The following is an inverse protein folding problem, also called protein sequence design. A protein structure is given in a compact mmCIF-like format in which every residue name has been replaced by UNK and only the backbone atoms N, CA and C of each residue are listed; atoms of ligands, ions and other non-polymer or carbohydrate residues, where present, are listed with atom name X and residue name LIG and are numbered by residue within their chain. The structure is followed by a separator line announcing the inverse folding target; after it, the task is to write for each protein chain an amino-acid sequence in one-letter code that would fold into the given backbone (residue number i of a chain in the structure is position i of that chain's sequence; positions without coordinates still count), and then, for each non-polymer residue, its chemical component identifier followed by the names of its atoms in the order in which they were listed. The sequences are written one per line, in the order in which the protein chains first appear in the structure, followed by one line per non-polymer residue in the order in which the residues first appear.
data_IF_818009357027
#
_entry.id   IF_818009357027
#
_cell.length_a   1.000
_cell.length_b   1.000
_cell.length_c   1.000
_cell.angle_alpha   90.00
_cell.angle_beta   90.00
_cell.angle_gamma   90.00
#
_symmetry.space_group_name_H-M   'P 1'
#
loop_
_entity.id
_entity.type
_entity.pdbx_description
1 polymer ?
#
# COMPACT_ATOMS: atom_id res chain seq x y z
N UNK A 1 -35.81 -16.54 32.10
CA UNK A 1 -35.66 -16.02 31.35
C UNK A 1 -34.30 -15.51 30.65
N UNK A 2 -33.62 -16.69 29.99
CA UNK A 2 -32.26 -16.56 29.59
C UNK A 2 -32.49 -16.28 28.15
N UNK A 3 -31.74 -15.51 27.01
CA UNK A 3 -32.03 -15.39 25.73
C UNK A 3 -32.10 -14.17 25.43
N UNK A 4 -31.86 -13.05 25.73
CA UNK A 4 -31.97 -11.89 24.98
C UNK A 4 -30.14 -10.96 24.65
N UNK A 5 -28.99 -11.80 25.00
CA UNK A 5 -27.96 -11.27 24.93
C UNK A 5 -27.43 -12.20 23.70
N UNK A 6 -27.76 -12.10 22.13
CA UNK A 6 -26.54 -13.18 21.35
C UNK A 6 -26.76 -12.56 20.07
N UNK A 7 -27.79 -10.78 19.77
CA UNK A 7 -28.19 -10.63 18.28
C UNK A 7 -27.29 -9.75 17.89
N UNK A 8 -26.23 -9.23 18.56
CA UNK A 8 -25.69 -7.95 17.74
C UNK A 8 -23.95 -8.48 17.24
N UNK A 9 -23.80 -9.90 16.99
CA UNK A 9 -22.23 -9.65 16.35
C UNK A 9 -22.24 -10.52 15.30
N UNK A 10 -23.63 -10.18 14.71
CA UNK A 10 -23.78 -10.55 13.16
C UNK A 10 -23.82 -9.71 11.86
N UNK A 11 -23.99 -8.78 12.10
CA UNK A 11 -23.88 -7.45 11.02
C UNK A 11 -22.43 -7.10 10.95
N UNK A 12 -21.58 -7.53 10.47
CA UNK A 12 -20.32 -6.90 9.31
C UNK A 12 -18.95 -7.95 9.95
N UNK A 13 -18.70 -8.41 10.27
CA UNK A 13 -17.94 -9.62 9.50
C UNK A 13 -18.02 -10.01 8.29
N UNK A 14 -17.83 -9.32 7.52
CA UNK A 14 -17.47 -9.08 6.09
C UNK A 14 -15.89 -9.77 6.51
N UNK A 15 -15.31 -10.79 6.08
CA UNK A 15 -13.94 -10.90 6.58
C UNK A 15 -12.94 -10.58 5.43
N UNK A 16 -12.66 -9.81 5.13
CA UNK A 16 -11.99 -8.61 4.46
C UNK A 16 -10.47 -9.61 3.81
N UNK A 17 -11.04 -10.79 2.87
CA UNK A 17 -10.21 -12.26 2.31
C UNK A 17 -9.13 -11.30 1.76
N UNK A 18 -8.14 -11.51 1.68
CA UNK A 18 -7.15 -11.22 0.74
C UNK A 18 -7.50 -12.32 -0.59
N UNK A 19 -7.78 -12.00 -1.56
CA UNK A 19 -7.60 -12.93 -2.40
C UNK A 19 -6.62 -13.16 -3.53
N UNK A 20 -6.04 -13.76 -4.18
CA UNK A 20 -4.93 -13.70 -5.44
C UNK A 20 -4.77 -12.56 -5.88
N UNK A 21 -5.72 -11.85 -6.67
CA UNK A 21 -5.56 -10.82 -7.23
C UNK A 21 -5.22 -9.44 -6.45
N UNK A 22 -6.17 -9.05 -5.24
CA UNK A 22 -5.72 -8.38 -4.27
C UNK A 22 -3.94 -8.83 -3.72
N UNK A 23 -3.35 -10.19 -3.73
CA UNK A 23 -1.72 -10.42 -3.20
C UNK A 23 -1.12 -9.94 -4.33
N UNK A 24 -1.67 -10.37 -6.20
CA UNK A 24 -0.64 -10.31 -7.10
C UNK A 24 -0.27 -8.53 -7.16
N UNK A 25 -1.68 -7.80 -7.22
CA UNK A 25 -1.51 -6.45 -7.00
C UNK A 25 -0.63 -5.78 -6.07
N UNK A 26 -0.87 -6.00 -4.95
CA UNK A 26 -0.26 -5.21 -3.84
C UNK A 26 1.62 -5.66 -3.87
N UNK A 27 2.00 -7.08 -4.72
CA UNK A 27 3.18 -7.90 -4.63
C UNK A 27 4.19 -6.86 -5.45
N UNK A 28 3.03 -6.52 -6.63
CA UNK A 28 3.73 -5.30 -7.61
C UNK A 28 4.08 -3.90 -7.40
N UNK A 29 2.67 -3.31 -6.62
CA UNK A 29 3.15 -2.21 -6.20
C UNK A 29 4.18 -2.21 -5.55
N UNK A 30 4.50 -2.79 -4.36
CA UNK A 30 5.36 -2.81 -3.26
C UNK A 30 6.93 -3.50 -3.84
N UNK A 31 7.03 -3.86 -5.37
CA UNK A 31 8.08 -4.36 -5.92
C UNK A 31 8.31 -2.82 -6.26
N UNK A 32 7.74 -1.93 -6.83
CA UNK A 32 7.90 -0.82 -7.44
C UNK A 32 8.35 -0.29 -6.29
N UNK A 33 7.66 0.73 -5.79
CA UNK A 33 8.11 1.46 -4.27
C UNK A 33 9.57 0.73 -4.11
N UNK A 34 9.83 -0.95 -3.55
CA UNK A 34 11.55 -0.69 -2.99
C UNK A 34 12.10 -0.52 -4.54
N UNK A 35 11.97 -0.84 -5.68
CA UNK A 35 12.78 -0.10 -7.11
C UNK A 35 13.18 1.26 -7.11
N UNK A 36 12.10 2.02 -6.72
CA UNK A 36 12.12 3.88 -6.28
C UNK A 36 13.17 3.51 -5.08
N UNK A 37 13.46 2.91 -4.16
CA UNK A 37 14.08 3.23 -3.36
C UNK A 37 15.52 2.88 -3.65
N UNK A 38 16.59 2.08 -4.60
CA UNK A 38 17.03 1.59 -4.69
C UNK A 38 17.83 3.00 -6.19
N UNK A 39 17.12 3.40 -6.67
CA UNK A 39 17.41 4.57 -8.17
C UNK A 39 17.08 6.10 -7.17
N UNK A 40 16.45 6.16 -5.87
CA UNK A 40 16.66 7.23 -5.11
C UNK A 40 16.75 7.84 -3.69
N UNK A 41 17.39 9.03 -4.03
CA UNK A 41 17.59 9.12 -2.26
C UNK A 41 16.57 9.25 -1.01
N UNK A 42 16.44 9.51 -0.25
CA UNK A 42 15.11 9.43 0.97
C UNK A 42 14.31 10.98 0.67
N UNK A 43 15.45 11.46 0.71
CA UNK A 43 14.78 12.90 -0.22
C UNK A 43 14.06 13.48 -1.19
N UNK A 44 14.69 12.88 -2.11
CA UNK A 44 14.23 12.67 -3.08
C UNK A 44 12.35 12.00 -3.67
N UNK A 45 12.46 11.13 -2.44
CA UNK A 45 11.12 10.20 -2.36
C UNK A 45 10.35 11.05 -1.62
N UNK A 46 10.43 11.28 -0.42
CA UNK A 46 9.86 12.45 0.41
C UNK A 46 9.46 13.81 -0.63
N UNK A 47 10.21 14.09 -1.36
CA UNK A 47 9.66 15.32 -1.56
C UNK A 47 8.36 14.86 -3.01
N UNK A 48 8.17 13.96 -3.31
CA UNK A 48 7.44 13.04 -4.28
C UNK A 48 6.09 12.34 -2.99
N UNK A 49 6.33 12.57 -2.08
CA UNK A 49 5.33 12.07 -1.04
C UNK A 49 5.39 10.52 -0.82
N UNK A 50 6.39 10.00 -0.90
CA UNK A 50 6.65 8.86 -0.46
C UNK A 50 8.29 8.80 0.85
N UNK A 51 7.53 8.12 2.26
CA UNK A 51 8.12 7.75 3.33
C UNK A 51 8.99 6.21 2.91
N UNK A 52 9.98 6.16 2.79
CA UNK A 52 10.87 4.58 2.78
C UNK A 52 11.34 4.35 4.35
N UNK A 53 10.95 5.08 5.48
CA UNK A 53 10.95 4.62 6.21
C UNK A 53 10.30 3.87 6.84
N UNK A 54 8.85 3.80 6.51
CA UNK A 54 7.94 2.81 6.61
C UNK A 54 7.92 1.73 6.12
N UNK A 55 8.80 1.40 5.10
CA UNK A 55 8.64 0.19 4.76
C UNK A 55 9.99 -0.78 4.96
N UNK A 56 9.28 -1.45 5.62
CA UNK A 56 10.68 -2.94 5.76
C UNK A 56 10.78 -3.72 4.99
N UNK A 57 11.86 -4.27 4.27
CA UNK A 57 12.21 -5.21 3.24
C UNK A 57 12.30 -6.62 4.26
N UNK A 58 12.60 -6.49 5.42
CA UNK A 58 12.94 -7.91 5.80
C UNK A 58 11.98 -8.83 5.54
N UNK A 59 12.70 -9.85 4.54
CA UNK A 59 11.48 -11.14 3.58
C UNK A 59 11.64 -12.00 4.95
N UNK A 60 10.26 -12.37 5.37
CA UNK A 60 9.12 -12.66 4.45
C UNK A 60 8.56 -11.55 4.54
N UNK A 61 7.70 -10.63 4.01
CA UNK A 61 6.54 -9.98 4.62
C UNK A 61 4.95 -10.15 3.62
N UNK A 62 4.19 -10.54 4.89
CA UNK A 62 2.72 -10.94 4.04
C UNK A 62 1.96 -9.30 3.89
N UNK A 63 0.73 -10.14 2.84
CA UNK A 63 0.21 -9.28 2.16
C UNK A 63 -0.44 -8.05 2.60
N UNK A 64 -0.92 -8.16 3.35
CA UNK A 64 -1.88 -7.67 4.35
C UNK A 64 -0.75 -6.71 4.64
N UNK A 65 0.66 -6.61 5.07
CA UNK A 65 1.62 -6.25 5.97
C UNK A 65 1.86 -5.09 5.28
N UNK A 66 2.50 -5.55 3.55
CA UNK A 66 2.84 -4.92 2.21
C UNK A 66 2.15 -3.72 2.27
N UNK A 67 0.68 -4.20 1.77
CA UNK A 67 -0.34 -2.87 2.13
C UNK A 67 -0.36 -1.88 3.37
N UNK A 68 -0.26 -2.26 4.34
CA UNK A 68 -0.10 -1.55 5.28
C UNK A 68 0.72 -0.44 5.38
N UNK A 69 2.28 -1.00 4.97
CA UNK A 69 3.15 -0.15 4.79
C UNK A 69 3.48 0.83 3.64
N UNK A 70 3.06 0.46 2.86
CA UNK A 70 2.86 1.33 1.66
C UNK A 70 1.59 2.31 1.34
N UNK A 71 0.56 2.28 2.24
CA UNK A 71 0.02 3.34 3.18
C UNK A 71 0.01 4.33 3.85
N UNK A 72 1.23 3.51 4.88
CA UNK A 72 1.71 4.70 6.11
C UNK A 72 2.86 5.64 5.17
N UNK A 73 3.34 4.97 4.30
CA UNK A 73 4.55 5.14 3.55
C UNK A 73 4.20 6.66 2.34
N UNK A 74 2.69 6.35 1.92
CA UNK A 74 2.37 7.20 1.09
C UNK A 74 1.45 8.28 1.80
N UNK A 75 1.09 8.27 3.09
CA UNK A 75 0.20 9.03 4.14
C UNK A 75 -1.35 8.70 3.78
N UNK A 76 -1.48 7.24 3.29
CA UNK A 76 -2.87 6.91 3.13
C UNK A 76 -3.48 6.66 4.63
N UNK A 77 -4.57 6.92 4.96
CA UNK A 77 -5.08 6.64 6.29
C UNK A 77 -6.30 4.93 6.01
N UNK A 78 -6.12 4.04 6.16
CA UNK A 78 -6.48 2.46 5.64
C UNK A 78 -8.24 2.57 5.81
N UNK A 79 -8.55 2.28 5.09
CA UNK A 79 -10.12 2.02 4.69
C UNK A 79 -10.97 1.20 4.06
N UNK A 80 -11.91 0.47 4.26
CA UNK A 80 -13.01 -0.62 3.26
C UNK A 80 -11.99 -1.49 3.11
N UNK A 81 -12.15 -2.70 2.49
CA UNK A 81 -11.57 -3.76 1.78
C UNK A 81 -10.05 -3.39 1.51
N UNK A 82 -9.15 -4.26 1.92
CA UNK A 82 -8.26 -4.86 0.67
C UNK A 82 -8.00 -4.09 -0.48
N UNK A 83 -9.04 -4.88 -0.93
CA UNK A 83 -9.46 -4.71 -2.77
C UNK A 83 -9.45 -3.01 -2.58
N UNK A 84 -10.19 -2.04 -2.11
CA UNK A 84 -10.62 -0.92 -2.12
C UNK A 84 -8.99 -0.43 -2.10
N UNK A 85 -8.60 -0.77 -0.85
CA UNK A 85 -7.37 -0.24 -0.23
C UNK A 85 -5.74 -0.37 -1.48
N UNK A 86 -6.34 -1.26 -2.41
CA UNK A 86 -5.14 -1.22 -3.33
C UNK A 86 -5.38 -0.77 -4.40
N UNK A 87 -6.98 0.00 -4.61
CA UNK A 87 -6.94 0.65 -5.76
C UNK A 87 -6.70 2.49 -5.41
N UNK A 88 -7.01 2.24 -4.38
CA UNK A 88 -6.08 3.78 -3.64
C UNK A 88 -4.76 3.70 -3.91
N UNK A 89 -3.95 2.71 -3.49
CA UNK A 89 -2.40 2.84 -3.50
C UNK A 89 -2.38 2.74 -4.88
N UNK A 90 -2.85 2.23 -6.04
CA UNK A 90 -2.54 2.04 -7.52
C UNK A 90 -2.72 3.66 -7.75
N UNK A 91 -3.74 4.26 -7.36
CA UNK A 91 -3.84 5.79 -8.16
C UNK A 91 -2.60 6.62 -7.41
N UNK A 92 -2.33 6.35 -6.12
CA UNK A 92 -1.43 7.37 -5.55
C UNK A 92 0.31 6.64 -6.24
N UNK A 93 0.13 5.59 -6.28
CA UNK A 93 1.70 5.20 -7.35
C UNK A 93 1.62 5.69 -8.60
N UNK A 94 0.50 6.09 -8.73
CA UNK A 94 0.53 6.54 -10.29
C UNK A 94 0.60 8.28 -10.34
N UNK A 95 0.41 8.45 -9.35
CA UNK A 95 0.27 9.79 -9.14
C UNK A 95 1.99 10.52 -8.87
N UNK A 96 2.45 9.21 -8.12
CA UNK A 96 3.90 9.09 -7.28
C UNK A 96 4.81 9.14 -8.18
N UNK A 97 4.88 7.82 -9.53
CA UNK A 97 5.15 7.75 -10.87
C UNK A 97 5.50 9.43 -11.43
N UNK A 98 4.13 9.97 -11.84
CA UNK A 98 4.40 11.10 -12.83
C UNK A 98 5.18 12.14 -12.27
N UNK A 99 5.05 12.54 -11.21
CA UNK A 99 6.30 13.09 -10.32
C UNK A 99 7.51 13.17 -10.26
N UNK A 100 7.41 11.34 -10.27
CA UNK A 100 9.10 11.02 -10.46
C UNK A 100 9.75 11.36 -11.58
N UNK A 101 9.11 10.86 -13.08
CA UNK A 101 9.31 11.14 -14.39
C UNK A 101 10.14 12.78 -14.71
N UNK A 102 8.86 13.67 -13.84
CA UNK A 102 9.02 14.80 -13.91
C UNK A 102 10.34 16.01 -13.30
N UNK A 103 10.18 15.08 -12.10
CA UNK A 103 11.69 15.51 -11.21
C UNK A 103 13.06 14.54 -11.02
N UNK A 104 13.04 13.53 -11.98
CA UNK A 104 14.16 12.69 -11.98
C UNK A 104 14.18 11.91 -13.56
N UNK A 105 14.01 12.83 -14.42
CA UNK A 105 14.55 12.83 -15.93
C UNK A 105 15.48 11.62 -16.08
N UNK A 106 15.52 10.59 -16.43
CA UNK A 106 16.22 9.90 -16.94
C UNK A 106 17.14 10.42 -18.22
N UNK A 107 18.18 11.03 -17.89
CA UNK A 107 18.75 11.49 -18.96
C UNK A 107 19.60 10.18 -19.90
N UNK A 108 19.00 9.95 -20.72
CA UNK A 108 19.29 8.71 -21.65
C UNK A 108 20.67 9.04 -22.95
N UNK A 109 21.99 9.30 -22.23
CA UNK A 109 22.95 9.91 -22.72
C UNK A 109 23.46 8.67 -23.61
#
# INVERSE_FOLDING_TARGET
MRCLILLLILSGCTVDSINKETTLRADILYGHTALMDNYATQEQLLEIGMDMSKINDSNPVSTAEKIRQMEESFGITPSGTYANRIIVLEEKMTRIMLLWEKNFPINNN
#
